data_IF_840671554260
#
_entry.id   IF_840671554260
#
_cell.length_a   1.000
_cell.length_b   1.000
_cell.length_c   1.000
_cell.angle_alpha   90.00
_cell.angle_beta   90.00
_cell.angle_gamma   90.00
#
_symmetry.space_group_name_H-M   'P 1'
#
loop_
_entity.id
_entity.type
_entity.pdbx_description
1 polymer ?
#
# COMPACT_ATOMS: atom_id res chain seq x y z
N UNK A 1 -8.80 -49.42 10.69
CA UNK A 1 -8.05 -47.95 9.57
C UNK A 1 -8.80 -46.79 9.93
N UNK A 2 -8.80 -45.89 9.46
CA UNK A 2 -8.93 -44.22 10.41
C UNK A 2 -9.76 -43.86 9.22
N UNK A 3 -10.81 -43.61 8.89
CA UNK A 3 -12.07 -43.02 7.99
C UNK A 3 -11.34 -41.28 7.92
N UNK A 4 -10.41 -41.60 6.78
CA UNK A 4 -10.01 -40.56 6.27
C UNK A 4 -11.18 -39.54 5.62
N UNK A 5 -11.40 -38.69 6.49
CA UNK A 5 -12.50 -37.71 5.87
C UNK A 5 -11.96 -37.04 4.69
N UNK A 6 -12.14 -37.48 3.27
CA UNK A 6 -11.83 -36.40 2.05
C UNK A 6 -12.57 -34.98 2.31
N UNK A 7 -12.23 -34.27 2.12
CA UNK A 7 -13.09 -33.10 2.06
C UNK A 7 -13.03 -32.96 0.75
N UNK A 8 -14.33 -32.47 0.06
CA UNK A 8 -14.81 -32.16 -1.11
C UNK A 8 -13.90 -30.99 -1.47
N UNK A 9 -13.49 -31.69 -2.68
CA UNK A 9 -12.56 -31.07 -3.81
C UNK A 9 -13.52 -29.30 -3.91
N UNK A 10 -12.92 -28.67 -3.58
CA UNK A 10 -13.83 -26.87 -3.94
C UNK A 10 -13.21 -26.78 -5.40
N UNK A 11 -14.26 -26.78 -6.25
CA UNK A 11 -14.50 -26.63 -7.85
C UNK A 11 -14.73 -24.92 -8.11
N UNK A 12 -13.38 -24.18 -8.49
CA UNK A 12 -13.68 -22.90 -9.07
C UNK A 12 -13.31 -23.10 -10.64
N UNK A 13 -13.96 -22.20 -11.18
CA UNK A 13 -13.44 -21.71 -12.36
C UNK A 13 -12.38 -21.22 -12.40
N UNK A 14 -11.62 -21.68 -12.86
CA UNK A 14 -9.91 -21.49 -13.61
C UNK A 14 -9.64 -20.29 -13.67
N UNK A 15 -10.72 -19.14 -14.44
CA UNK A 15 -10.36 -17.96 -14.47
C UNK A 15 -10.74 -16.95 -13.23
N UNK A 16 -11.39 -17.49 -12.34
CA UNK A 16 -11.71 -16.86 -11.05
C UNK A 16 -10.45 -16.63 -9.90
N UNK A 17 -10.16 -18.60 -10.55
CA UNK A 17 -8.90 -18.69 -9.63
C UNK A 17 -7.49 -17.42 -9.90
N UNK A 18 -7.50 -17.30 -11.36
CA UNK A 18 -6.28 -16.31 -11.82
C UNK A 18 -6.84 -15.05 -11.08
N UNK A 19 -8.18 -14.63 -10.94
CA UNK A 19 -8.11 -13.53 -10.47
C UNK A 19 -8.05 -12.86 -9.13
N UNK A 20 -8.24 -13.97 -8.31
CA UNK A 20 -8.30 -14.22 -7.49
C UNK A 20 -7.03 -13.63 -6.49
N UNK A 21 -6.29 -14.37 -7.20
CA UNK A 21 -4.60 -14.51 -6.75
C UNK A 21 -3.70 -13.61 -7.34
N UNK A 22 -3.76 -12.93 -9.03
CA UNK A 22 -3.63 -12.04 -9.13
C UNK A 22 -3.60 -10.42 -8.44
N UNK A 23 -5.10 -10.38 -7.76
CA UNK A 23 -5.29 -9.39 -7.09
C UNK A 23 -4.94 -9.43 -5.71
N UNK A 24 -5.00 -10.70 -5.01
CA UNK A 24 -4.37 -10.70 -3.81
C UNK A 24 -2.85 -10.64 -3.80
N UNK A 25 -1.89 -10.68 -4.69
CA UNK A 25 -0.74 -10.26 -4.82
C UNK A 25 -0.35 -8.89 -5.02
N UNK A 26 -1.44 -8.68 -6.09
CA UNK A 26 -1.16 -7.20 -6.94
C UNK A 26 -1.70 -5.70 -6.00
N UNK A 27 -2.98 -6.07 -5.39
CA UNK A 27 -4.18 -5.19 -4.45
C UNK A 27 -4.08 -5.62 -3.17
N UNK A 28 -4.09 -6.66 -3.23
CA UNK A 28 -4.18 -7.30 -1.73
C UNK A 28 -3.41 -6.91 -1.13
N UNK A 29 -2.04 -7.85 -0.98
CA UNK A 29 -0.81 -7.54 -0.22
C UNK A 29 0.45 -6.32 -0.25
N UNK A 30 -0.47 -5.45 -1.75
CA UNK A 30 1.09 -4.55 -2.05
C UNK A 30 -0.13 -3.38 -1.39
N UNK A 31 -1.09 -2.99 -1.12
CA UNK A 31 -1.39 -1.93 -0.97
C UNK A 31 -1.93 -1.73 0.78
N UNK A 32 -1.63 -0.63 1.77
CA UNK A 32 -1.18 -0.46 3.16
C UNK A 32 -2.87 -1.16 3.34
N UNK A 33 -3.59 -0.77 3.05
CA UNK A 33 -4.91 -0.86 3.47
C UNK A 33 -5.60 -2.33 3.72
N UNK A 34 -5.59 -2.55 2.15
CA UNK A 34 -5.86 -4.19 1.51
C UNK A 34 -5.56 -4.70 2.66
N UNK A 35 -3.93 -4.83 2.78
CA UNK A 35 -2.88 -5.43 3.74
C UNK A 35 -3.36 -5.65 5.22
N UNK A 36 -3.88 -4.58 5.59
CA UNK A 36 -4.19 -3.85 6.74
C UNK A 36 -6.02 -4.88 7.05
N UNK A 37 -7.05 -4.93 6.51
CA UNK A 37 -8.25 -5.51 6.53
C UNK A 37 -7.68 -7.22 6.18
N UNK A 38 -6.56 -7.44 5.38
CA UNK A 38 -6.22 -8.96 5.18
C UNK A 38 -6.29 -9.54 6.89
N UNK A 39 -5.10 -8.70 7.17
CA UNK A 39 -4.48 -9.05 8.30
C UNK A 39 -4.87 -8.95 9.67
N UNK A 40 -6.24 -8.41 9.74
CA UNK A 40 -7.30 -8.55 10.38
C UNK A 40 -8.47 -9.75 10.61
N UNK A 41 -8.49 -9.81 8.76
CA UNK A 41 -9.69 -10.86 8.81
C UNK A 41 -9.24 -12.83 8.68
N UNK A 42 -7.51 -12.63 8.58
CA UNK A 42 -7.10 -13.53 8.56
C UNK A 42 -6.14 -14.28 9.67
N UNK A 43 -6.23 -13.11 10.82
CA UNK A 43 -5.59 -12.64 11.84
C UNK A 43 -4.32 -13.69 11.72
N UNK A 44 -3.78 -13.10 10.94
CA UNK A 44 -2.49 -13.26 10.25
C UNK A 44 -1.32 -11.84 10.43
N UNK A 45 -0.20 -11.77 11.48
CA UNK A 45 1.08 -11.00 10.76
C UNK A 45 1.25 -10.35 9.72
N UNK A 46 1.95 -9.62 9.45
CA UNK A 46 2.36 -8.63 8.30
C UNK A 46 3.47 -9.96 7.49
N UNK A 47 4.72 -10.06 8.01
CA UNK A 47 5.67 -11.11 7.76
C UNK A 47 4.54 -12.11 7.30
N UNK A 48 3.56 -12.72 7.95
CA UNK A 48 3.30 -13.94 7.00
C UNK A 48 2.36 -14.11 6.08
N UNK A 49 2.08 -12.84 5.90
CA UNK A 49 1.19 -12.67 4.71
C UNK A 49 2.07 -12.41 3.68
N UNK A 50 3.13 -11.67 3.86
CA UNK A 50 4.67 -11.87 2.41
C UNK A 50 5.09 -13.12 2.12
N UNK A 51 5.29 -13.87 3.12
CA UNK A 51 5.31 -15.47 3.07
C UNK A 51 4.70 -15.99 2.37
N UNK A 52 2.91 -15.75 2.27
CA UNK A 52 1.87 -16.65 1.63
C UNK A 52 1.80 -16.38 0.04
N UNK A 53 2.55 -14.49 0.14
CA UNK A 53 2.78 -14.14 -1.35
C UNK A 53 3.99 -14.88 -1.86
N UNK A 54 4.81 -15.05 -1.52
CA UNK A 54 6.22 -15.74 -1.98
C UNK A 54 5.85 -17.09 -2.23
N UNK A 55 5.56 -17.80 -1.24
CA UNK A 55 4.92 -19.18 -1.63
C UNK A 55 3.66 -19.52 -2.64
N UNK A 56 2.57 -18.28 -2.97
CA UNK A 56 1.89 -18.60 -3.74
C UNK A 56 2.35 -17.81 -5.32
N UNK A 57 3.56 -17.17 -5.71
CA UNK A 57 4.18 -16.71 -6.81
C UNK A 57 5.20 -18.41 -7.21
N UNK A 58 5.98 -18.71 -5.84
CA UNK A 58 6.58 -20.30 -6.60
C UNK A 58 5.46 -21.36 -7.01
N UNK A 59 4.65 -21.71 -6.35
CA UNK A 59 3.94 -22.93 -6.55
C UNK A 59 2.69 -22.42 -7.79
N UNK A 60 2.36 -21.18 -8.38
CA UNK A 60 1.54 -20.56 -9.27
C UNK A 60 2.54 -20.97 -10.77
N UNK A 61 3.88 -20.93 -10.50
CA UNK A 61 4.65 -21.21 -11.22
C UNK A 61 4.87 -22.63 -11.93
N UNK A 62 4.39 -23.27 -11.09
CA UNK A 62 4.90 -24.84 -11.28
C UNK A 62 3.58 -25.89 -11.41
N UNK A 63 2.29 -25.05 -10.47
CA UNK A 63 0.85 -26.02 -10.84
C UNK A 63 -0.11 -25.08 -11.19
N UNK A 64 0.44 -24.14 -11.31
CA UNK A 64 -1.24 -23.06 -11.43
C UNK A 64 -1.61 -22.48 -10.50
N UNK A 65 -2.66 -21.71 -10.87
CA UNK A 65 -3.26 -20.68 -10.36
C UNK A 65 -4.31 -21.35 -8.82
N UNK A 66 -5.02 -22.04 -9.04
CA UNK A 66 -5.69 -22.77 -8.14
C UNK A 66 -5.09 -23.48 -7.55
N UNK A 67 -4.01 -24.45 -7.72
CA UNK A 67 -3.51 -25.38 -7.01
C UNK A 67 -2.88 -24.33 -5.98
N UNK A 68 -1.98 -23.06 -6.26
CA UNK A 68 -1.02 -22.36 -5.53
C UNK A 68 -2.46 -21.65 -4.10
N UNK A 69 -3.52 -21.46 -4.55
CA UNK A 69 -4.87 -21.04 -3.58
C UNK A 69 -4.96 -21.80 -2.67
N UNK A 70 -4.93 -23.44 -3.05
CA UNK A 70 -5.34 -24.56 -2.70
C UNK A 70 -4.89 -24.83 -1.82
N UNK A 71 -2.83 -24.79 -1.82
CA UNK A 71 -1.85 -25.65 -1.44
C UNK A 71 -1.43 -24.44 -0.07
N UNK A 72 -1.99 -23.33 -0.07
CA UNK A 72 -1.65 -21.89 0.76
C UNK A 72 -2.44 -21.50 1.87
N UNK A 73 -3.99 -21.47 1.13
CA UNK A 73 -4.74 -20.99 2.24
C UNK A 73 -5.60 -22.47 2.43
N UNK A 74 -6.68 -22.09 3.77
CA UNK A 74 -7.50 -23.17 4.37
C UNK A 74 -8.18 -22.59 3.49
N UNK A 75 -9.40 -23.73 3.62
CA UNK A 75 -11.01 -23.82 2.61
C UNK A 75 -11.61 -22.54 4.06
N UNK A 76 -11.14 -21.54 5.01
CA UNK A 76 -12.05 -20.69 5.61
C UNK A 76 -11.26 -19.43 5.01
N UNK A 77 -9.75 -19.41 5.52
CA UNK A 77 -9.51 -18.19 4.81
C UNK A 77 -9.56 -18.06 2.89
N UNK A 78 -9.66 -19.28 2.06
CA UNK A 78 -10.36 -18.62 0.92
C UNK A 78 -11.51 -18.08 1.22
N UNK A 79 -12.50 -18.61 1.46
CA UNK A 79 -14.35 -17.87 1.66
C UNK A 79 -13.62 -16.45 2.19
N UNK A 80 -12.83 -16.03 3.09
CA UNK A 80 -12.75 -14.79 3.44
C UNK A 80 -11.82 -13.70 2.61
N UNK A 81 -11.08 -14.34 1.80
CA UNK A 81 -10.57 -13.86 0.57
C UNK A 81 -11.28 -13.30 -0.74
N UNK A 82 -12.10 -14.68 -1.12
CA UNK A 82 -13.44 -14.42 -2.10
C UNK A 82 -14.39 -13.32 -1.50
N UNK A 83 -14.73 -13.51 -0.49
CA UNK A 83 -15.77 -11.94 0.50
C UNK A 83 -14.40 -10.75 0.25
N UNK A 84 -13.67 -10.42 0.33
CA UNK A 84 -12.93 -9.65 0.76
C UNK A 84 -12.72 -9.50 -1.48
N UNK A 85 -12.32 -10.10 -1.77
CA UNK A 85 -12.01 -9.68 -3.65
C UNK A 85 -13.63 -9.15 -4.24
N UNK A 86 -15.09 -9.98 -3.87
CA UNK A 86 -15.76 -9.81 -4.49
C UNK A 86 -16.48 -7.98 -4.32
N UNK A 87 -16.25 -7.81 -2.14
CA UNK A 87 -16.15 -6.58 -1.71
C UNK A 87 -15.47 -5.13 -2.37
N UNK A 88 -14.10 -5.55 -3.40
CA UNK A 88 -13.29 -4.71 -4.17
C UNK A 88 -14.00 -4.62 -5.37
N UNK A 89 -14.36 -5.32 -5.97
CA UNK A 89 -15.12 -5.54 -7.39
C UNK A 89 -16.16 -4.49 -6.91
N UNK A 90 -17.03 -4.59 -6.07
CA UNK A 90 -18.43 -3.43 -5.69
C UNK A 90 -17.73 -2.30 -5.50
N UNK A 91 -16.84 -1.79 -4.60
CA UNK A 91 -16.54 -0.46 -3.86
C UNK A 91 -15.17 -0.72 -3.89
N UNK A 92 -14.21 -0.49 -5.03
CA UNK A 92 -12.71 -0.13 -4.71
C UNK A 92 -12.44 0.49 -3.54
N UNK A 93 -12.23 0.72 -2.53
CA UNK A 93 -11.82 1.69 -1.73
C UNK A 93 -11.30 2.59 -2.72
N UNK A 94 -11.80 3.78 -2.72
CA UNK A 94 -11.20 5.11 -3.58
C UNK A 94 -9.52 4.79 -3.26
N UNK A 95 -9.02 4.88 -4.22
CA UNK A 95 -7.33 4.60 -4.42
C UNK A 95 -7.22 6.37 -3.48
N UNK A 96 -6.89 6.58 -2.74
CA UNK A 96 -6.75 7.70 -1.42
C UNK A 96 -4.87 7.82 -2.31
N UNK A 97 -5.18 8.72 -2.67
CA UNK A 97 -4.52 9.58 -3.69
C UNK A 97 -3.48 9.97 -3.03
N UNK A 98 -1.95 8.84 -3.58
CA UNK A 98 -0.81 8.76 -2.87
C UNK A 98 -0.06 9.98 -2.19
N UNK A 99 0.53 10.63 -1.09
CA UNK A 99 1.26 11.65 -0.46
C UNK A 99 1.47 12.50 -1.33
N UNK A 100 2.17 12.03 -2.71
CA UNK A 100 2.60 12.58 -3.53
C UNK A 100 0.80 13.79 -4.24
N UNK A 101 -0.30 13.17 -4.32
CA UNK A 101 -1.11 13.50 -5.05
C UNK A 101 -1.81 14.21 -4.08
N UNK A 102 -1.83 14.09 -2.38
CA UNK A 102 -2.66 14.66 -1.84
C UNK A 102 -1.88 16.39 -1.34
N UNK A 103 -0.48 15.83 -1.58
CA UNK A 103 0.00 17.49 -1.36
C UNK A 103 -0.10 18.53 -2.43
N UNK A 104 0.48 17.66 -3.91
CA UNK A 104 -0.51 18.70 -5.07
C UNK A 104 -2.26 19.34 -4.91
N UNK A 105 -2.67 18.18 -4.08
CA UNK A 105 -4.27 18.89 -4.02
C UNK A 105 -3.66 19.87 -2.99
N UNK A 106 -3.23 19.79 -2.06
CA UNK A 106 -3.10 20.86 -0.93
C UNK A 106 -2.51 22.05 -1.29
N UNK A 107 -1.70 21.83 -2.16
CA UNK A 107 -0.60 23.11 -2.76
C UNK A 107 -1.88 24.10 -3.59
N UNK A 108 -2.53 23.29 -4.56
CA UNK A 108 -3.61 23.61 -4.91
C UNK A 108 -4.74 24.42 -4.51
N UNK A 109 -5.45 24.15 -3.38
CA UNK A 109 -6.26 24.32 -2.67
C UNK A 109 -5.61 25.81 -1.83
N UNK A 110 -4.29 25.42 -1.03
CA UNK A 110 -3.30 26.98 -1.06
C UNK A 110 -3.61 27.83 -1.60
N UNK A 111 -3.04 27.83 -3.07
CA UNK A 111 -3.30 28.91 -4.03
C UNK A 111 -4.79 29.18 -4.80
N UNK A 112 -5.34 28.49 -4.82
CA UNK A 112 -6.93 28.98 -4.57
C UNK A 112 -7.55 30.37 -3.52
N UNK A 113 -7.02 29.36 -2.38
CA UNK A 113 -6.97 30.03 -1.52
C UNK A 113 -6.60 31.77 -1.31
N UNK A 114 -5.24 31.87 -1.83
CA UNK A 114 -4.35 33.08 -1.51
C UNK A 114 -5.09 33.61 -2.68
N UNK A 115 -4.93 33.19 -3.72
CA UNK A 115 -5.83 34.08 -5.06
C UNK A 115 -7.01 34.90 -5.00
N UNK A 116 -8.04 34.00 -3.64
CA UNK A 116 -9.34 34.43 -3.81
C UNK A 116 -8.83 35.60 -2.49
N UNK A 117 -8.07 35.59 -1.68
CA UNK A 117 -8.27 36.88 -0.50
C UNK A 117 -7.29 37.87 -1.45
N UNK A 118 -6.35 37.49 -2.42
CA UNK A 118 -6.09 38.25 -3.60
C UNK A 118 -6.60 39.76 -4.31
N UNK A 119 -7.75 38.71 -4.57
CA UNK A 119 -8.46 39.25 -5.70
C UNK A 119 -9.50 40.12 -4.82
N UNK A 120 -9.88 39.92 -3.64
CA UNK A 120 -10.92 40.75 -2.63
C UNK A 120 -9.19 41.76 -2.14
N UNK A 121 -8.88 41.83 -1.95
CA UNK A 121 -7.19 42.76 -2.06
C UNK A 121 -7.46 43.72 -3.38
N UNK A 122 -7.78 43.21 -4.04
CA UNK A 122 -7.58 44.33 -5.41
C UNK A 122 -6.41 44.22 -6.27
N UNK A 123 -5.53 42.89 -5.63
CA UNK A 123 -4.31 42.09 -6.22
C UNK A 123 -4.05 41.48 -7.27
N UNK A 124 -3.52 41.81 -8.21
CA UNK A 124 -2.88 40.25 -9.41
C UNK A 124 -2.63 39.01 -8.67
N UNK A 125 -3.40 38.24 -9.16
CA UNK A 125 -3.03 36.76 -8.93
C UNK A 125 -1.66 35.97 -8.85
N UNK A 126 -1.32 35.59 -8.19
CA UNK A 126 0.12 34.49 -8.35
C UNK A 126 -0.03 33.93 -9.18
N UNK A 127 0.52 33.69 -10.17
CA UNK A 127 1.31 32.60 -10.69
C UNK A 127 2.22 31.81 -10.28
N UNK A 128 2.31 30.54 -9.99
CA UNK A 128 3.49 29.61 -9.67
C UNK A 128 3.88 29.32 -11.17
N UNK A 129 5.22 29.87 -11.52
CA UNK A 129 6.52 29.80 -12.14
C UNK A 129 7.15 28.66 -11.72
N UNK A 130 7.17 27.35 -11.66
CA UNK A 130 7.64 26.26 -10.89
C UNK A 130 9.42 26.37 -11.73
N UNK A 131 10.03 26.96 -11.04
CA UNK A 131 11.74 27.64 -11.33
C UNK A 131 12.61 26.37 -10.32
N UNK A 132 13.22 25.85 -11.11
CA UNK A 132 14.34 24.61 -11.34
C UNK A 132 14.82 24.23 -9.24
N UNK A 133 14.57 25.09 -9.10
CA UNK A 133 15.10 25.17 -7.70
C UNK A 133 14.55 24.50 -6.68
N UNK A 134 13.58 24.18 -6.92
CA UNK A 134 12.55 23.44 -5.66
C UNK A 134 12.81 21.92 -5.86
N UNK A 135 13.21 21.33 -6.86
CA UNK A 135 13.77 20.03 -6.83
C UNK A 135 14.89 19.53 -5.98
N UNK A 136 15.38 20.35 -5.06
CA UNK A 136 16.73 20.20 -4.12
C UNK A 136 16.49 20.41 -2.62
N UNK A 137 15.22 20.82 -1.77
CA UNK A 137 14.90 21.16 -0.95
C UNK A 137 14.18 19.76 -0.50
N UNK A 138 13.32 19.27 -1.33
CA UNK A 138 12.72 17.64 -0.89
C UNK A 138 13.94 16.63 -0.47
N UNK A 139 15.55 16.71 -0.54
CA UNK A 139 16.36 15.76 0.05
C UNK A 139 16.46 15.92 1.58
N UNK A 140 16.54 17.05 2.10
CA UNK A 140 16.77 17.39 3.82
C UNK A 140 15.38 17.35 4.70
N UNK A 141 14.93 16.50 5.12
CA UNK A 141 14.60 15.92 6.15
C UNK A 141 15.62 15.65 7.08
N UNK A 142 15.52 16.98 8.14
CA UNK A 142 15.61 17.21 9.15
C UNK A 142 14.83 17.16 10.37
N UNK A 143 14.89 16.03 10.82
CA UNK A 143 14.13 16.03 12.43
C UNK A 143 14.74 16.65 13.52
N UNK A 144 13.89 17.70 13.81
CA UNK A 144 14.48 18.61 14.57
C UNK A 144 14.37 18.54 16.23
N UNK A 145 15.14 17.84 17.01
CA UNK A 145 15.11 17.93 18.43
C UNK A 145 15.66 18.99 18.98
N UNK A 146 14.45 19.14 20.20
CA UNK A 146 14.15 20.28 21.26
C UNK A 146 15.44 21.26 21.85
N UNK A 147 16.42 21.40 20.87
CA UNK A 147 17.32 22.09 21.48
C UNK A 147 18.21 23.05 20.34
N UNK A 148 17.75 23.48 19.15
CA UNK A 148 17.51 24.38 17.94
C UNK A 148 19.15 24.76 18.08
N UNK A 149 19.88 23.22 17.43
CA UNK A 149 20.94 23.85 16.67
C UNK A 149 21.57 22.59 15.73
N UNK A 150 21.64 23.30 14.55
CA UNK A 150 21.84 21.88 13.32
C UNK A 150 23.47 21.97 13.52
N UNK A 151 23.60 20.20 13.61
CA UNK A 151 25.23 20.09 12.99
C UNK A 151 25.48 19.03 12.28
N UNK A 152 26.31 19.57 11.57
CA UNK A 152 26.90 19.17 9.65
C UNK A 152 27.29 17.68 10.70
N UNK A 153 26.76 16.27 9.53
CA UNK A 153 26.69 14.63 9.76
C UNK A 153 28.40 14.52 9.91
N UNK A 154 29.28 15.08 9.51
CA UNK A 154 30.82 14.73 9.74
C UNK A 154 30.96 14.38 11.02
N UNK A 155 30.45 16.03 11.95
CA UNK A 155 31.08 15.85 13.30
C UNK A 155 30.43 14.31 14.44
N UNK A 156 29.37 13.59 13.52
CA UNK A 156 28.22 12.45 14.48
C UNK A 156 29.23 11.95 14.23
N UNK A 157 30.21 10.99 12.98
CA UNK A 157 30.76 9.92 13.02
C UNK A 157 31.97 9.97 14.00
N UNK A 158 32.93 11.03 14.31
CA UNK A 158 33.72 10.97 15.38
C UNK A 158 33.72 10.64 17.08
N UNK A 159 32.43 10.71 17.10
CA UNK A 159 31.94 10.72 18.65
C UNK A 159 31.14 9.57 18.94
N UNK A 160 31.50 8.65 17.80
CA UNK A 160 30.37 7.11 18.23
C UNK A 160 31.76 6.18 18.15
N UNK A 161 32.94 6.69 17.92
CA UNK A 161 34.33 5.53 17.92
C UNK A 161 35.16 5.88 18.88
N UNK A 162 34.83 6.31 19.83
CA UNK A 162 35.43 6.38 20.84
C UNK A 162 35.22 6.23 22.35
#
# INVERSE_FOLDING_TARGET
MANTKTQKRISIAKTKSELILEWFISVGAANITYRKVIQEKLNKGKSTIYRMVDKLKEIQAEDGSFDALAQVFTIAELNIIIDLFNEYQIAPPEAKDTPEEKHEKELAKQSETVNKHLKDMGMKPVEHHMTEDDAKEVSIEQSIDESGKTLDLEQRFERFNK
#
